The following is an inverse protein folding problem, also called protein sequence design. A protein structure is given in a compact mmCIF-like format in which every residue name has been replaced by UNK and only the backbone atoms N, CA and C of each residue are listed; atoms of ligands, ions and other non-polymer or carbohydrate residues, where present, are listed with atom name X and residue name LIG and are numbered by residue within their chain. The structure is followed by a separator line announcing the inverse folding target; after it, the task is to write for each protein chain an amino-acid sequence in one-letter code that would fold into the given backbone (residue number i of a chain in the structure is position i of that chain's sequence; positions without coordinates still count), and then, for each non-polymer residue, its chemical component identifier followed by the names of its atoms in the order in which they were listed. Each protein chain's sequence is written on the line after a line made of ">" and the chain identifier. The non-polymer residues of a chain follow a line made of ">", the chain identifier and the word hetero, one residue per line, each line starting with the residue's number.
data_IF_841146711723
#
_entry.id   IF_841146711723
#
_cell.length_a   1.000
_cell.length_b   1.000
_cell.length_c   1.000
_cell.angle_alpha   90.00
_cell.angle_beta   90.00
_cell.angle_gamma   90.00
#
_symmetry.space_group_name_H-M   'P 1'
#
loop_
_entity.id
_entity.type
_entity.pdbx_description
1 polymer ?
#
# COMPACT_ATOMS: atom_id res chain seq x y z
N UNK A 1 -22.33 38.97 9.46
CA UNK A 1 -21.94 38.04 8.44
C UNK A 1 -22.06 36.99 9.43
N UNK A 2 -22.94 36.05 8.84
CA UNK A 2 -22.98 34.71 9.33
C UNK A 2 -22.49 33.46 7.89
N UNK A 3 -21.19 32.98 9.18
CA UNK A 3 -20.76 31.50 8.12
C UNK A 3 -21.68 30.90 7.64
N UNK A 4 -21.63 30.59 6.21
CA UNK A 4 -22.63 29.53 5.97
C UNK A 4 -21.32 28.04 5.52
N UNK A 5 -21.30 27.24 6.55
CA UNK A 5 -20.27 26.29 6.74
C UNK A 5 -21.35 25.41 6.52
N UNK A 6 -21.14 24.39 5.75
CA UNK A 6 -21.99 23.24 5.33
C UNK A 6 -21.12 22.02 6.18
N UNK A 7 -21.51 21.04 7.17
CA UNK A 7 -20.99 20.56 7.59
C UNK A 7 -21.13 19.01 7.14
N UNK A 8 -20.16 18.05 6.99
CA UNK A 8 -20.28 16.92 6.11
C UNK A 8 -19.44 15.71 7.09
N UNK A 9 -20.88 14.85 7.54
CA UNK A 9 -20.79 13.60 8.39
C UNK A 9 -20.17 12.20 7.80
N UNK A 10 -18.87 11.99 7.90
CA UNK A 10 -18.53 10.62 7.25
C UNK A 10 -19.52 9.40 7.50
N UNK A 11 -20.11 8.90 6.43
CA UNK A 11 -20.86 7.91 6.36
C UNK A 11 -19.91 6.49 6.52
N UNK A 12 -20.59 5.52 7.18
CA UNK A 12 -19.66 4.36 7.64
C UNK A 12 -19.94 3.57 6.05
N UNK A 13 -19.00 2.39 5.44
CA UNK A 13 -19.50 1.75 4.48
C UNK A 13 -19.93 0.57 5.34
N UNK A 14 -21.25 -0.11 4.80
CA UNK A 14 -21.90 -1.07 5.26
C UNK A 14 -21.61 -2.57 4.81
N UNK A 15 -20.22 -2.79 4.50
CA UNK A 15 -20.09 -4.44 4.38
C UNK A 15 -18.53 -4.80 4.54
N UNK A 16 -18.53 -4.88 6.49
CA UNK A 16 -16.78 -5.26 6.29
C UNK A 16 -16.37 -6.68 5.62
N UNK A 17 -17.26 -7.52 5.55
CA UNK A 17 -17.28 -9.12 5.29
C UNK A 17 -16.27 -9.20 3.95
N UNK A 18 -15.76 -8.44 3.11
CA UNK A 18 -15.57 -8.73 2.22
C UNK A 18 -13.94 -8.02 1.62
N UNK A 19 -13.35 -7.39 2.88
CA UNK A 19 -11.86 -7.10 3.04
C UNK A 19 -11.30 -8.06 3.57
N UNK A 20 -11.11 -9.08 3.35
CA UNK A 20 -9.70 -10.03 3.36
C UNK A 20 -8.49 -9.41 3.06
N UNK A 21 -7.40 -9.53 4.43
CA UNK A 21 -5.90 -9.05 4.11
C UNK A 21 -5.61 -9.68 3.08
N UNK A 22 -4.38 -9.01 2.38
CA UNK A 22 -3.53 -9.59 1.42
C UNK A 22 -2.29 -10.58 2.04
N UNK A 23 -2.12 -11.56 2.50
CA UNK A 23 -0.97 -12.42 3.16
C UNK A 23 0.16 -12.21 2.18
N UNK A 24 0.93 -11.66 2.50
CA UNK A 24 2.35 -12.33 2.06
C UNK A 24 3.41 -12.45 2.88
N UNK A 25 4.78 -12.88 2.56
CA UNK A 25 5.90 -12.72 2.86
C UNK A 25 7.44 -12.56 2.69
N UNK A 26 8.02 -11.72 3.00
CA UNK A 26 9.50 -11.46 2.50
C UNK A 26 10.22 -11.98 3.48
N UNK A 27 10.97 -12.45 3.76
CA UNK A 27 12.19 -13.63 4.65
C UNK A 27 11.25 -13.94 5.60
N UNK A 28 11.62 -13.63 6.52
CA UNK A 28 10.66 -14.12 7.92
C UNK A 28 9.64 -13.64 8.62
N UNK A 29 9.62 -12.18 7.89
CA UNK A 29 8.41 -11.61 8.27
C UNK A 29 6.73 -11.31 7.42
N UNK A 30 6.20 -12.12 8.00
CA UNK A 30 4.62 -12.06 7.74
C UNK A 30 3.18 -10.87 7.36
N UNK A 31 3.52 -10.34 6.45
CA UNK A 31 2.88 -9.10 6.70
C UNK A 31 1.15 -9.63 5.60
N UNK A 32 -0.44 -8.79 6.76
CA UNK A 32 -0.92 -8.83 6.31
C UNK A 32 -1.79 -7.94 5.83
N UNK A 33 -1.33 -7.00 4.77
CA UNK A 33 -1.75 -6.26 3.86
C UNK A 33 -3.32 -5.66 3.65
N UNK A 34 -3.83 -4.62 3.59
CA UNK A 34 -4.95 -4.47 3.18
C UNK A 34 -5.04 -4.43 1.87
N UNK A 35 -5.95 -4.91 0.97
CA UNK A 35 -6.00 -4.71 -0.54
C UNK A 35 -6.16 -3.46 -0.88
N UNK A 36 -5.05 -3.54 -2.31
CA UNK A 36 -5.01 -1.92 -3.06
C UNK A 36 -6.16 -1.26 -3.17
N UNK A 37 -7.20 -2.56 -3.86
CA UNK A 37 -8.99 -1.49 -3.74
C UNK A 37 -9.69 -1.50 -2.80
N UNK A 38 -9.13 -1.57 -1.84
CA UNK A 38 -10.11 -1.25 -0.45
C UNK A 38 -9.84 -0.17 0.23
N UNK A 39 -10.27 1.09 0.00
CA UNK A 39 -10.26 2.39 0.62
C UNK A 39 -10.37 2.76 1.87
N UNK A 40 -11.45 1.09 2.06
CA UNK A 40 -11.46 2.06 4.13
C UNK A 40 -10.42 1.29 4.73
N UNK A 41 -9.58 0.52 4.30
CA UNK A 41 -8.19 -0.06 5.21
C UNK A 41 -6.94 0.56 4.82
N UNK A 42 -6.92 0.89 3.57
CA UNK A 42 -5.43 1.35 3.18
C UNK A 42 -5.14 2.77 3.40
N UNK A 43 -3.87 2.88 3.41
CA UNK A 43 -3.31 3.87 4.43
C UNK A 43 -3.64 5.50 3.07
N UNK A 44 -4.33 6.71 3.63
CA UNK A 44 -4.16 7.66 3.18
C UNK A 44 -2.93 7.95 2.00
N UNK A 45 -2.04 7.26 2.42
CA UNK A 45 -0.73 8.25 2.06
C UNK A 45 -0.03 6.92 0.53
N UNK A 46 -0.33 5.71 0.88
CA UNK A 46 -0.49 5.01 0.30
C UNK A 46 -1.60 4.85 -1.20
N UNK A 47 -2.78 5.59 -0.97
CA UNK A 47 -3.90 5.65 -1.83
C UNK A 47 -3.56 6.92 -2.78
N UNK A 48 -2.92 7.93 -1.97
CA UNK A 48 -1.78 9.21 -2.95
C UNK A 48 -1.02 8.65 -3.76
N UNK A 49 -0.12 7.82 -3.43
CA UNK A 49 1.04 7.47 -4.55
C UNK A 49 0.45 6.22 -5.41
N UNK A 50 -0.30 5.59 -5.35
CA UNK A 50 -1.61 4.98 -5.87
C UNK A 50 -2.11 5.41 -6.86
N UNK A 51 -2.59 6.45 -6.78
CA UNK A 51 -3.51 7.36 -7.43
C UNK A 51 -2.49 8.34 -9.12
N UNK A 52 -1.17 8.24 -8.65
CA UNK A 52 0.01 8.61 -9.12
C UNK A 52 0.49 7.87 -10.27
N UNK A 53 0.08 6.82 -9.52
CA UNK A 53 0.97 5.99 -10.72
C UNK A 53 -0.56 4.66 -11.51
N UNK A 54 -1.73 5.26 -11.20
CA UNK A 54 -2.91 4.77 -11.88
C UNK A 54 -3.37 6.32 -12.94
N UNK A 55 -3.04 6.96 -12.70
CA UNK A 55 -3.64 8.04 -13.02
C UNK A 55 -2.17 8.35 -14.54
N UNK A 56 -1.31 8.44 -13.96
CA UNK A 56 -0.07 8.74 -15.36
C UNK A 56 0.25 7.02 -16.19
N UNK A 57 -0.02 5.70 -15.21
CA UNK A 57 0.63 4.86 -15.67
C UNK A 57 2.29 4.75 -15.27
N UNK A 58 2.38 3.40 -14.92
CA UNK A 58 4.30 3.59 -14.09
C UNK A 58 5.14 3.69 -14.88
N UNK A 59 5.13 3.93 -16.13
CA UNK A 59 6.07 3.46 -17.24
C UNK A 59 6.25 5.11 -17.22
N UNK A 60 5.08 5.85 -16.94
CA UNK A 60 5.31 7.19 -17.82
C UNK A 60 5.62 8.77 -16.08
N UNK A 61 5.79 7.48 -14.87
CA UNK A 61 6.59 8.74 -14.10
C UNK A 61 7.83 8.69 -14.49
N UNK A 62 8.34 10.12 -13.57
CA UNK A 62 9.40 10.10 -13.37
C UNK A 62 10.16 9.70 -12.20
N UNK A 63 11.51 9.69 -12.48
CA UNK A 63 12.66 8.93 -11.60
C UNK A 63 12.07 9.20 -10.02
N UNK A 64 12.42 10.48 -9.83
CA UNK A 64 11.58 11.11 -8.35
C UNK A 64 10.17 10.63 -8.43
N UNK A 65 9.14 10.56 -9.05
CA UNK A 65 8.08 9.78 -8.88
C UNK A 65 8.16 8.49 -8.24
N UNK A 66 8.56 8.07 -8.82
CA UNK A 66 9.27 6.39 -8.73
C UNK A 66 9.45 6.10 -6.93
N UNK A 67 10.74 6.97 -7.28
CA UNK A 67 11.37 7.09 -5.55
C UNK A 67 10.35 7.47 -4.59
N UNK A 68 9.57 8.65 -4.74
CA UNK A 68 8.49 9.00 -3.72
C UNK A 68 7.50 7.60 -3.66
N UNK A 69 7.08 7.19 -4.71
CA UNK A 69 6.48 5.82 -4.56
C UNK A 69 6.54 4.46 -3.61
N UNK A 70 7.70 4.64 -3.66
CA UNK A 70 8.56 3.30 -3.35
C UNK A 70 9.14 3.85 -1.73
N UNK A 71 9.18 5.19 -1.77
CA UNK A 71 9.53 5.51 -0.70
C UNK A 71 8.63 5.63 0.81
N UNK A 72 7.72 6.07 0.24
CA UNK A 72 5.89 6.15 0.82
C UNK A 72 5.41 4.43 1.42
N UNK A 73 5.16 3.56 0.52
CA UNK A 73 5.56 2.44 0.82
C UNK A 73 6.13 1.70 1.74
N UNK A 74 7.83 2.01 1.57
CA UNK A 74 8.25 1.90 2.10
C UNK A 74 8.07 2.22 4.11
N UNK A 75 8.34 3.71 4.16
CA UNK A 75 8.04 4.07 4.80
C UNK A 75 6.49 3.59 6.22
N UNK A 76 5.40 3.00 5.23
CA UNK A 76 4.31 2.05 5.32
C UNK A 76 4.59 0.43 5.91
N UNK A 77 5.31 -0.17 5.28
CA UNK A 77 6.29 -0.95 5.77
C UNK A 77 6.29 -1.23 6.76
N UNK A 78 7.46 -0.64 6.88
CA UNK A 78 8.40 0.15 8.09
C UNK A 78 7.59 0.27 9.57
N UNK A 79 6.50 1.11 9.46
CA UNK A 79 5.82 1.59 10.45
C UNK A 79 4.94 0.16 11.05
N UNK A 80 4.46 -0.41 9.56
CA UNK A 80 3.58 -1.83 10.21
C UNK A 80 4.37 -2.80 10.77
N UNK A 81 5.33 -3.22 9.82
CA UNK A 81 6.18 -4.19 9.82
C UNK A 81 7.67 -3.82 10.37
N UNK A 82 8.18 -3.39 11.67
CA UNK A 82 8.92 -3.04 12.18
C UNK A 82 10.44 -4.23 12.07
N UNK A 83 10.50 -5.42 11.37
CA UNK A 83 11.17 -6.53 11.51
C UNK A 83 11.67 -6.22 9.93
N UNK A 84 10.80 -5.80 9.44
CA UNK A 84 10.68 -5.82 7.79
C UNK A 84 12.30 -4.87 7.79
N UNK A 85 12.46 -3.64 7.95
CA UNK A 85 14.06 -3.45 7.54
C UNK A 85 15.15 -3.92 8.50
N UNK A 86 15.13 -4.75 9.32
CA UNK A 86 16.13 -5.88 9.46
C UNK A 86 16.65 -6.72 8.23
N UNK A 87 15.17 -7.37 7.96
CA UNK A 87 15.42 -8.12 6.74
C UNK A 87 15.67 -7.66 5.39
N UNK A 88 15.32 -6.66 5.03
CA UNK A 88 15.31 -5.91 3.79
C UNK A 88 16.84 -5.76 4.02
N UNK A 89 17.71 -5.28 5.20
CA UNK A 89 18.79 -4.78 5.52
C UNK A 89 19.96 -5.86 5.24
N UNK A 90 19.74 -7.48 5.88
CA UNK A 90 20.33 -8.64 6.00
C UNK A 90 20.39 -9.45 4.50
N UNK A 91 19.41 -9.61 3.98
CA UNK A 91 18.70 -10.71 2.78
C UNK A 91 19.83 -10.52 1.41
N UNK A 92 18.83 -9.54 1.27
CA UNK A 92 19.68 -9.05 -0.42
C UNK A 92 20.56 -8.71 -1.12
N UNK A 93 20.79 -7.22 -0.20
CA UNK A 93 21.81 -6.52 -0.86
C UNK A 93 21.17 -5.50 -1.31
N UNK A 94 20.18 -5.58 -2.00
CA UNK A 94 19.29 -4.51 -3.58
C UNK A 94 18.01 -4.43 -2.68
N UNK A 95 17.97 -3.61 -1.95
CA UNK A 95 16.50 -3.26 -1.15
C UNK A 95 15.35 -2.95 -2.06
N UNK A 96 15.62 -1.48 -2.97
CA UNK A 96 15.06 -1.13 -4.04
C UNK A 96 14.36 -2.09 -4.71
N UNK A 97 14.83 -3.27 -5.19
CA UNK A 97 14.12 -4.45 -5.80
C UNK A 97 13.56 -5.35 -4.70
N UNK A 98 13.49 -5.41 -3.78
CA UNK A 98 13.42 -6.20 -2.68
C UNK A 98 11.70 -5.22 -2.78
N UNK A 99 11.89 -4.04 -2.34
CA UNK A 99 10.66 -3.32 -2.10
C UNK A 99 9.49 -3.42 -3.53
N UNK A 100 10.23 -3.52 -4.45
CA UNK A 100 9.68 -3.52 -5.95
C UNK A 100 9.23 -5.45 -5.76
N UNK A 101 9.57 -6.11 -5.29
CA UNK A 101 8.84 -7.56 -5.28
C UNK A 101 8.04 -7.21 -4.68
N UNK A 102 8.20 -6.94 -3.17
CA UNK A 102 6.90 -6.52 -2.18
C UNK A 102 5.61 -6.02 -2.73
N UNK A 103 5.62 -4.98 -3.58
CA UNK A 103 4.71 -4.20 -4.16
C UNK A 103 4.00 -5.30 -4.99
N UNK A 104 5.07 -6.01 -5.91
CA UNK A 104 4.47 -6.68 -6.66
C UNK A 104 3.37 -7.76 -6.39
N UNK A 105 3.92 -8.53 -5.10
CA UNK A 105 3.57 -9.47 -4.66
C UNK A 105 2.25 -8.93 -3.68
N UNK A 106 2.32 -7.87 -3.36
CA UNK A 106 0.93 -7.63 -2.79
C UNK A 106 0.21 -7.18 -3.88
N UNK A 107 -0.06 -6.27 -4.92
CA UNK A 107 -0.65 -6.31 -6.26
C UNK A 107 -1.07 -7.60 -6.77
N UNK A 108 -0.38 -8.55 -6.67
CA UNK A 108 -1.14 -10.25 -7.42
C UNK A 108 -1.52 -10.72 -6.66
N UNK A 109 -0.93 -11.03 -5.45
CA UNK A 109 -2.14 -11.00 -4.36
C UNK A 109 -3.25 -10.74 -4.11
N UNK A 110 -3.59 -9.56 -4.13
CA UNK A 110 -5.06 -9.08 -4.07
C UNK A 110 -5.56 -8.91 -5.98
N UNK A 111 -5.52 -9.72 -6.90
CA UNK A 111 -5.79 -9.87 -7.66
C UNK A 111 -6.29 -11.05 -7.81
N UNK A 112 -5.21 -12.21 -7.33
CA UNK A 112 -5.48 -13.26 -7.52
C UNK A 112 -6.08 -14.32 -6.11
N UNK A 113 -6.83 -13.68 -5.11
CA UNK A 113 -7.86 -14.01 -4.53
C UNK A 113 -9.50 -14.07 -4.68
N UNK A 114 -9.58 -14.43 -5.77
CA UNK A 114 -11.26 -15.04 -5.74
C UNK A 114 -11.40 -16.01 -5.09
N UNK A 115 -11.87 -15.89 -3.82
CA UNK A 115 -12.63 -17.03 -3.35
C UNK A 115 -11.41 -18.34 -2.43
N UNK A 116 -10.97 -18.04 -1.29
CA UNK A 116 -10.11 -18.93 -0.22
C UNK A 116 -11.44 -18.50 0.40
#
# INVERSE_FOLDING_TARGET
>A
MTDNIQTITPTAIADPEEARPVHIQYGDVKMDLPRLDDSANLPTSVIIVGLTAVSRGWKNLTQEEKINFMATILTYLVREYPLIERELDTKSGDKIADIGRIIDAWAQAGKTDPKA
#
